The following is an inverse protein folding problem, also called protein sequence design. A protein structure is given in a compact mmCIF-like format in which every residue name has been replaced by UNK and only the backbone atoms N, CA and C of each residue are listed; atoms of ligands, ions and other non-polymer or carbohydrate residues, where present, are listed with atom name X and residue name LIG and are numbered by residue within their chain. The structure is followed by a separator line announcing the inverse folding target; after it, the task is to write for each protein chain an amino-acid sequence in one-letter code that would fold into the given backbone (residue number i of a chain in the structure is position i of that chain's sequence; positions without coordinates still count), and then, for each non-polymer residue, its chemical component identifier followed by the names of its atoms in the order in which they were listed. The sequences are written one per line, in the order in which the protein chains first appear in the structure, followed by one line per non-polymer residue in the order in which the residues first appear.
data_IF_490802050739
#
_entry.id   IF_490802050739
#
_cell.length_a   1.000
_cell.length_b   1.000
_cell.length_c   1.000
_cell.angle_alpha   90.00
_cell.angle_beta   90.00
_cell.angle_gamma   90.00
#
_symmetry.space_group_name_H-M   'P 1'
#
loop_
_entity.id
_entity.type
_entity.pdbx_description
1 polymer ?
#
# COMPACT_ATOMS: atom_id res chain seq x y z
N UNK A 1 2.50 22.25 -25.21
CA UNK A 1 2.31 23.14 -23.77
C UNK A 1 0.51 22.22 -23.53
N UNK A 2 1.04 21.26 -22.63
CA UNK A 2 -0.40 20.14 -22.57
C UNK A 2 -0.87 21.30 -21.31
N UNK A 3 -2.17 21.82 -21.28
CA UNK A 3 -2.88 22.05 -20.10
C UNK A 3 -2.96 21.12 -19.51
N UNK A 4 -2.81 21.17 -18.11
CA UNK A 4 -3.10 19.79 -16.59
C UNK A 4 -4.66 20.05 -17.04
N UNK A 5 -4.76 18.54 -17.28
CA UNK A 5 -6.90 18.94 -17.25
C UNK A 5 -6.97 18.57 -15.42
N UNK A 6 -7.42 19.59 -14.95
CA UNK A 6 -8.08 19.60 -13.65
C UNK A 6 -8.99 18.56 -13.59
N UNK A 7 -8.86 17.45 -12.96
CA UNK A 7 -9.95 16.64 -12.78
C UNK A 7 -10.63 16.85 -11.68
N UNK A 8 -12.27 17.01 -11.93
CA UNK A 8 -13.09 17.97 -10.78
C UNK A 8 -13.27 16.17 -9.53
N UNK A 9 -12.41 15.90 -8.97
CA UNK A 9 -13.23 14.89 -8.23
C UNK A 9 -14.25 15.35 -7.21
N UNK A 10 -15.24 14.43 -6.78
CA UNK A 10 -16.66 14.93 -6.02
C UNK A 10 -15.86 14.25 -4.47
N UNK A 11 -15.08 13.37 -4.76
CA UNK A 11 -14.79 12.88 -3.40
C UNK A 11 -13.35 13.24 -2.98
N UNK A 12 -13.27 14.03 -1.60
CA UNK A 12 -12.44 13.98 -1.16
C UNK A 12 -11.32 13.35 -0.96
N UNK A 13 -9.88 13.94 -1.78
CA UNK A 13 -9.01 12.43 -1.30
C UNK A 13 -7.67 13.37 -0.68
N UNK A 14 -8.08 15.07 -0.02
CA UNK A 14 -6.91 15.23 0.82
C UNK A 14 -6.99 14.79 2.18
N UNK A 15 -6.07 15.08 3.26
CA UNK A 15 -5.54 14.59 4.35
C UNK A 15 -7.01 13.99 4.80
N UNK A 16 -7.96 15.12 5.31
CA UNK A 16 -9.25 15.05 5.67
C UNK A 16 -9.94 13.81 5.29
N UNK A 17 -10.29 13.86 4.05
CA UNK A 17 -10.41 12.62 3.53
C UNK A 17 -10.11 11.32 4.03
N UNK A 18 -8.79 11.20 3.35
CA UNK A 18 -8.14 9.84 4.34
C UNK A 18 -8.24 9.74 5.49
N UNK A 19 -8.37 10.60 6.60
CA UNK A 19 -8.66 10.90 8.08
C UNK A 19 -10.08 10.07 7.91
N UNK A 20 -11.29 10.75 7.15
CA UNK A 20 -12.56 10.25 7.70
C UNK A 20 -12.35 9.25 7.11
N UNK A 21 -12.07 8.04 5.95
CA UNK A 21 -12.25 7.08 5.51
C UNK A 21 -11.64 6.05 6.79
N UNK A 22 -10.38 6.22 6.88
CA UNK A 22 -9.61 5.41 8.22
C UNK A 22 -10.30 5.13 9.22
N UNK A 23 -10.99 6.30 9.95
CA UNK A 23 -12.16 6.12 11.37
C UNK A 23 -13.08 5.83 10.91
N UNK A 24 -13.54 5.45 9.79
CA UNK A 24 -14.42 4.22 9.40
C UNK A 24 -14.33 2.76 9.26
N UNK A 25 -13.23 2.70 8.86
CA UNK A 25 -12.71 1.23 9.15
C UNK A 25 -11.93 1.03 10.29
N UNK A 26 -12.09 1.72 10.97
CA UNK A 26 -11.16 1.36 12.06
C UNK A 26 -12.94 1.35 13.38
N UNK A 27 -13.59 1.93 13.65
CA UNK A 27 -14.97 1.71 14.12
C UNK A 27 -15.66 0.50 14.08
N UNK A 28 -15.06 0.03 12.33
CA UNK A 28 -15.88 -1.60 11.50
C UNK A 28 -14.88 -2.50 12.17
N UNK A 29 -14.04 -2.14 12.43
CA UNK A 29 -13.06 -3.17 12.77
C UNK A 29 -13.31 -2.94 14.19
N UNK A 30 -13.40 -2.35 15.44
CA UNK A 30 -13.39 -2.77 16.59
C UNK A 30 -14.88 -2.84 16.79
N UNK A 31 -16.17 -3.12 16.19
CA UNK A 31 -17.17 -3.54 16.15
C UNK A 31 -16.87 -4.96 15.82
N UNK A 32 -16.15 -5.33 14.50
CA UNK A 32 -16.03 -6.67 13.98
C UNK A 32 -15.00 -7.63 15.46
N UNK A 33 -14.79 -6.87 15.94
CA UNK A 33 -13.25 -7.68 16.80
C UNK A 33 -13.92 -8.11 18.36
N UNK A 34 -15.58 -7.28 18.38
CA UNK A 34 -15.62 -7.56 19.73
C UNK A 34 -17.46 -8.23 19.45
N UNK A 35 -17.46 -8.97 17.98
CA UNK A 35 -18.78 -9.33 17.54
C UNK A 35 -19.96 -8.98 17.23
N UNK A 36 -19.51 -7.69 17.26
CA UNK A 36 -21.09 -6.99 16.91
C UNK A 36 -21.27 -5.75 15.99
N UNK A 37 -20.83 -6.48 14.72
CA UNK A 37 -20.74 -6.28 13.11
C UNK A 37 -22.21 -5.80 13.01
N UNK A 38 -23.04 -6.71 13.37
CA UNK A 38 -24.65 -6.10 13.19
C UNK A 38 -24.80 -4.68 13.61
N UNK A 39 -24.23 -4.14 14.38
CA UNK A 39 -24.48 -2.28 14.78
C UNK A 39 -24.22 -1.64 13.48
N UNK A 40 -22.76 -2.37 12.85
CA UNK A 40 -21.98 -1.21 12.18
C UNK A 40 -23.04 -1.34 11.00
N UNK A 41 -23.76 -2.49 10.60
CA UNK A 41 -24.21 -2.73 8.97
C UNK A 41 -25.31 -3.54 8.78
N UNK A 42 -26.10 -3.93 8.55
CA UNK A 42 -27.30 -4.99 7.93
C UNK A 42 -26.78 -5.61 6.76
N UNK A 43 -26.06 -5.58 6.55
CA UNK A 43 -24.81 -6.68 5.60
C UNK A 43 -24.54 -8.02 6.35
N UNK A 44 -24.53 -8.97 5.62
CA UNK A 44 -24.02 -10.19 6.10
C UNK A 44 -22.43 -10.01 6.38
N UNK A 45 -22.05 -10.89 7.28
CA UNK A 45 -20.44 -11.18 7.30
C UNK A 45 -19.75 -11.03 6.16
N UNK A 46 -20.26 -12.21 5.65
CA UNK A 46 -19.47 -12.35 4.11
C UNK A 46 -19.56 -11.30 2.89
N UNK A 47 -20.62 -10.43 2.87
CA UNK A 47 -20.61 -9.82 2.47
C UNK A 47 -20.04 -8.45 2.48
N UNK A 48 -19.62 -7.94 3.83
CA UNK A 48 -19.29 -7.24 4.01
C UNK A 48 -17.17 -7.45 4.25
N UNK A 49 -17.01 -8.74 4.26
CA UNK A 49 -15.46 -9.07 3.75
C UNK A 49 -15.32 -9.19 2.48
N UNK A 50 -16.14 -9.45 1.49
CA UNK A 50 -15.75 -9.13 0.32
C UNK A 50 -15.76 -7.53 -0.19
N UNK A 51 -16.62 -6.66 0.31
CA UNK A 51 -15.95 -5.30 0.34
C UNK A 51 -14.55 -4.83 0.72
N UNK A 52 -14.06 -5.70 1.88
CA UNK A 52 -12.84 -4.88 3.00
C UNK A 52 -12.36 -5.50 1.53
N UNK A 53 -12.00 -6.89 0.86
CA UNK A 53 -11.65 -7.57 0.13
C UNK A 53 -10.87 -6.67 -1.19
N UNK A 54 -12.19 -6.05 -1.81
CA UNK A 54 -12.24 -5.34 -3.00
C UNK A 54 -11.56 -3.48 -2.62
N UNK A 55 -11.62 -3.33 -1.47
CA UNK A 55 -11.20 -2.45 -0.68
C UNK A 55 -9.65 -2.29 -0.72
N UNK A 56 -9.09 -3.29 -0.07
CA UNK A 56 -7.99 -3.37 -0.01
C UNK A 56 -7.20 -3.88 -1.54
N UNK A 57 -7.62 -4.63 -2.20
CA UNK A 57 -7.42 -4.50 -3.75
C UNK A 57 -6.93 -3.10 -4.35
N UNK A 58 -8.14 -2.57 -4.32
CA UNK A 58 -8.11 -1.58 -4.96
C UNK A 58 -7.10 -0.44 -4.34
N UNK A 59 -6.47 -0.46 -3.03
CA UNK A 59 -5.60 0.28 -2.39
C UNK A 59 -4.26 -0.17 -2.71
N UNK A 60 -3.99 -1.31 -3.13
CA UNK A 60 -3.09 -1.82 -3.57
C UNK A 60 -2.50 -1.79 -4.87
N UNK A 61 -3.61 -1.71 -5.52
CA UNK A 61 -3.33 -1.48 -6.95
C UNK A 61 -3.03 0.05 -7.21
N UNK A 62 -3.54 0.84 -6.74
CA UNK A 62 -3.42 2.49 -6.97
C UNK A 62 -2.01 2.44 -6.14
N UNK A 63 -1.66 1.74 -5.01
CA UNK A 63 -0.35 2.20 -4.62
C UNK A 63 0.61 2.01 -6.03
N UNK A 64 0.83 0.74 -6.48
CA UNK A 64 1.32 0.23 -7.30
C UNK A 64 1.31 1.15 -8.61
N UNK A 65 0.50 1.46 -8.80
CA UNK A 65 -0.01 2.93 -10.18
C UNK A 65 0.80 3.79 -9.53
N UNK A 66 0.41 4.50 -8.25
CA UNK A 66 1.37 5.46 -8.05
C UNK A 66 3.02 5.55 -7.95
N UNK A 67 3.27 4.32 -7.63
CA UNK A 67 4.72 3.79 -7.49
C UNK A 67 5.52 3.96 -9.24
N UNK A 68 4.80 2.97 -9.65
CA UNK A 68 4.79 2.86 -11.34
C UNK A 68 5.12 4.40 -11.80
N UNK A 69 4.34 5.41 -11.70
CA UNK A 69 3.96 6.58 -12.39
C UNK A 69 4.88 7.72 -11.57
N UNK A 70 5.63 7.34 -10.42
CA UNK A 70 5.88 8.37 -9.78
C UNK A 70 7.70 8.21 -9.62
N UNK A 71 8.42 8.95 -10.46
CA UNK A 71 10.31 8.27 -10.71
C UNK A 71 10.82 8.19 -9.44
N UNK A 72 10.23 9.11 -8.55
CA UNK A 72 11.25 9.33 -6.93
C UNK A 72 11.21 8.08 -6.68
N UNK A 73 10.30 7.33 -6.63
CA UNK A 73 10.33 5.68 -5.82
C UNK A 73 11.42 5.06 -6.55
N UNK A 74 11.55 4.89 -7.99
CA UNK A 74 12.45 3.83 -8.91
C UNK A 74 13.78 4.30 -8.08
N UNK A 75 13.91 5.63 -8.03
CA UNK A 75 15.36 5.82 -7.89
C UNK A 75 15.85 5.62 -6.25
N UNK A 76 15.35 5.35 -5.60
CA UNK A 76 15.52 4.85 -4.16
C UNK A 76 15.83 3.01 -4.16
N UNK A 77 14.61 2.84 -5.22
CA UNK A 77 14.65 0.98 -5.19
C UNK A 77 16.23 0.59 -6.12
N UNK A 78 16.68 1.46 -7.58
CA UNK A 78 17.72 1.05 -7.89
C UNK A 78 19.01 1.27 -6.88
N UNK A 79 19.29 2.05 -5.96
CA UNK A 79 20.23 2.18 -4.82
C UNK A 79 20.45 1.63 -3.71
N UNK A 80 19.10 0.78 -3.20
CA UNK A 80 19.83 -0.53 -2.49
C UNK A 80 19.77 -1.65 -3.27
N UNK A 81 19.32 -1.84 -4.45
CA UNK A 81 19.95 -3.37 -5.04
C UNK A 81 21.06 -2.87 -5.67
N UNK A 82 22.34 -1.93 -5.30
CA UNK A 82 23.23 -1.84 -5.96
C UNK A 82 24.77 -2.11 -4.82
N UNK A 83 23.69 -1.97 -3.24
CA UNK A 83 24.40 -2.40 -2.07
C UNK A 83 24.77 -3.54 -1.71
N UNK A 84 23.64 -3.92 -2.30
CA UNK A 84 23.82 -5.77 -2.44
C UNK A 84 24.91 -6.63 -3.20
N UNK A 85 25.30 -6.23 -3.96
CA UNK A 85 25.92 -6.38 -5.16
C UNK A 85 27.71 -6.10 -4.88
N UNK A 86 27.97 -4.99 -3.72
CA UNK A 86 29.42 -4.93 -3.32
C UNK A 86 30.07 -5.85 -2.24
N UNK A 87 29.09 -6.45 -1.74
CA UNK A 87 29.31 -6.99 -0.56
C UNK A 87 29.92 -8.69 -0.68
N UNK A 88 30.14 -9.40 -1.71
CA UNK A 88 30.70 -11.00 -2.20
C UNK A 88 31.50 -10.62 -2.49
N UNK A 89 33.04 -10.19 -2.30
CA UNK A 89 34.27 -10.34 -3.32
C UNK A 89 35.09 -10.19 -1.91
N UNK A 90 36.06 -11.07 -1.42
CA UNK A 90 37.29 -11.04 -1.14
C UNK A 90 37.36 -11.68 0.58
N UNK A 91 37.13 -13.02 0.45
CA UNK A 91 37.91 -13.64 1.40
C UNK A 91 37.49 -15.19 1.23
N UNK A 92 38.50 -16.32 0.99
CA UNK A 92 39.12 -17.11 1.28
C UNK A 92 39.59 -17.74 0.30
N UNK A 93 40.51 -18.03 -0.64
CA UNK A 93 41.22 -19.16 -1.24
C UNK A 93 42.69 -18.75 -1.35
N UNK A 94 43.32 -19.05 -0.52
CA UNK A 94 44.93 -19.10 -0.55
C UNK A 94 45.46 -20.40 0.11
N UNK A 95 45.28 -21.61 0.00
CA UNK A 95 46.31 -22.28 -0.84
C UNK A 95 46.42 -23.40 -0.05
N UNK A 96 45.97 -24.71 0.09
CA UNK A 96 46.85 -26.10 0.46
C UNK A 96 48.14 -26.01 -0.90
N UNK A 97 49.07 -25.69 -0.28
CA UNK A 97 49.97 -26.66 -1.03
C UNK A 97 50.94 -26.39 -0.03
N UNK A 98 51.56 -28.23 0.63
CA UNK A 98 52.31 -28.62 1.52
C UNK A 98 53.84 -27.85 2.64
#
# INVERSE_FOLDING_TARGET
MEGIRTIICTFDYGEEGFEHLLARLDLLHDLASEGRLVEATPLRASDVVGWLEDIIFTAEETIREIDAHTPAFHAFVDQTQSISQLGISQSVTDSLID
#
